data_IF_611818377313
#
_entry.id   IF_611818377313
#
_cell.length_a   1.000
_cell.length_b   1.000
_cell.length_c   1.000
_cell.angle_alpha   90.00
_cell.angle_beta   90.00
_cell.angle_gamma   90.00
#
_symmetry.space_group_name_H-M   'P 1'
#
loop_
_entity.id
_entity.type
_entity.pdbx_description
1 polymer ?
#
# COMPACT_ATOMS: atom_id res chain seq x y z
N UNK A 1 15.92 6.34 7.38
CA UNK A 1 14.29 5.74 7.43
C UNK A 1 14.77 4.18 6.99
N UNK A 2 14.75 2.82 7.54
CA UNK A 2 14.75 1.37 6.58
C UNK A 2 13.94 0.96 6.41
N UNK A 3 13.71 -0.63 5.71
CA UNK A 3 12.66 -1.18 5.14
C UNK A 3 11.86 -1.86 6.54
N UNK A 4 12.72 -1.92 7.28
CA UNK A 4 11.59 -2.05 9.28
C UNK A 4 10.86 -1.30 9.27
N UNK A 5 11.13 0.18 9.36
CA UNK A 5 10.30 1.44 9.75
C UNK A 5 9.57 1.21 8.71
N UNK A 6 9.98 1.41 7.34
CA UNK A 6 8.68 1.76 6.43
C UNK A 6 7.63 0.62 6.59
N UNK A 7 7.35 -0.38 6.75
CA UNK A 7 7.20 -2.00 7.00
C UNK A 7 5.83 -1.46 8.29
N UNK A 8 6.84 -0.57 9.30
CA UNK A 8 5.82 -0.47 10.41
C UNK A 8 4.63 0.84 10.46
N UNK A 9 5.61 1.96 9.77
CA UNK A 9 5.17 2.81 9.22
C UNK A 9 3.13 2.45 8.51
N UNK A 10 3.66 1.64 7.80
CA UNK A 10 2.55 1.06 6.66
C UNK A 10 1.76 0.45 7.19
N UNK A 11 2.27 -0.51 8.46
CA UNK A 11 0.96 -1.36 9.14
C UNK A 11 0.35 -0.49 10.20
N UNK A 12 0.56 0.52 10.49
CA UNK A 12 0.06 1.09 11.19
C UNK A 12 -1.57 2.09 10.27
N UNK A 13 -0.61 2.70 9.15
CA UNK A 13 -1.66 3.67 8.31
C UNK A 13 -3.09 1.94 7.41
N UNK A 14 -2.57 0.67 7.40
CA UNK A 14 -3.13 -0.02 6.72
C UNK A 14 -4.44 -0.28 8.21
N UNK A 15 -3.93 -0.25 9.15
CA UNK A 15 -5.06 -0.88 10.51
C UNK A 15 -5.80 0.49 10.30
N UNK A 16 -5.69 1.40 10.25
CA UNK A 16 -6.50 2.95 10.22
C UNK A 16 -7.22 2.62 9.17
N UNK A 17 -6.91 2.00 8.22
CA UNK A 17 -7.69 2.14 6.88
C UNK A 17 -8.90 0.98 7.52
N UNK A 18 -8.39 -0.08 7.94
CA UNK A 18 -9.48 -0.97 8.75
C UNK A 18 -10.37 -0.40 9.18
N UNK A 19 -10.26 0.29 10.08
CA UNK A 19 -10.89 1.00 11.06
C UNK A 19 -12.21 1.90 10.67
N UNK A 20 -11.78 2.53 9.70
CA UNK A 20 -12.63 3.80 9.07
C UNK A 20 -13.54 2.44 7.74
N UNK A 21 -13.44 1.42 7.64
CA UNK A 21 -13.93 0.44 6.33
C UNK A 21 -13.83 0.21 5.28
N UNK A 22 -12.56 0.36 5.37
CA UNK A 22 -12.07 0.07 3.81
C UNK A 22 -10.92 -1.25 3.58
N UNK A 23 -11.91 -2.57 3.10
CA UNK A 23 -11.71 -3.64 3.30
C UNK A 23 -11.13 -3.74 1.73
N UNK A 24 -9.81 -4.27 2.39
CA UNK A 24 -8.57 -4.86 1.21
C UNK A 24 -8.42 -6.09 1.79
N UNK A 25 -7.77 -7.39 1.15
CA UNK A 25 -7.38 -8.60 1.00
C UNK A 25 -6.10 -8.68 1.34
N UNK A 26 -5.37 -8.24 0.57
CA UNK A 26 -3.62 -8.02 0.42
C UNK A 26 -3.23 -6.43 0.55
N UNK A 27 -2.10 -6.50 0.63
CA UNK A 27 -1.13 -5.18 0.70
C UNK A 27 -0.04 -5.35 0.88
N UNK A 28 0.96 -4.61 0.22
CA UNK A 28 2.49 -5.11 0.16
C UNK A 28 3.15 -3.56 -0.69
N UNK A 29 4.42 -3.68 0.33
CA UNK A 29 5.43 -2.41 0.35
C UNK A 29 5.88 -2.68 -1.48
N UNK A 30 6.44 -1.89 -2.10
CA UNK A 30 7.12 -2.11 -3.14
C UNK A 30 7.82 -0.94 -3.54
N UNK A 31 8.40 -0.61 -4.29
CA UNK A 31 9.50 0.48 -4.91
C UNK A 31 10.46 0.35 -4.32
N UNK A 32 11.38 1.53 -4.16
CA UNK A 32 12.66 1.88 -3.58
C UNK A 32 12.91 0.72 -2.29
N UNK A 33 12.08 1.22 -1.38
CA UNK A 33 12.35 0.45 0.53
C UNK A 33 11.88 -0.93 0.26
N UNK A 34 11.16 -1.54 -0.45
CA UNK A 34 11.27 -2.98 -0.82
C UNK A 34 12.76 -3.69 -1.40
N UNK A 35 13.18 -2.78 -2.63
CA UNK A 35 14.44 -3.05 -3.03
C UNK A 35 15.55 -2.70 -2.21
N UNK A 36 15.75 -1.97 -1.19
CA UNK A 36 16.51 -1.56 -0.33
C UNK A 36 17.71 -0.66 -1.71
N UNK A 37 16.76 0.21 -2.11
CA UNK A 37 17.98 1.47 -2.55
C UNK A 37 17.22 2.37 -2.40
N UNK A 38 16.06 2.75 -1.14
CA UNK A 38 15.63 3.72 -0.64
C UNK A 38 16.66 5.23 -1.13
N UNK A 39 16.22 6.40 -0.81
CA UNK A 39 16.77 7.74 -0.74
C UNK A 39 16.09 8.71 0.66
N UNK A 40 16.77 9.25 1.37
CA UNK A 40 15.87 9.79 2.55
C UNK A 40 14.96 10.64 2.23
N UNK A 41 14.49 10.44 1.25
CA UNK A 41 13.27 11.53 0.56
C UNK A 41 12.43 10.77 0.11
N UNK A 42 12.63 9.15 -0.01
CA UNK A 42 11.84 8.37 -0.95
C UNK A 42 10.65 7.98 -0.63
N UNK A 43 9.67 8.44 -1.34
CA UNK A 43 8.25 7.92 -0.75
C UNK A 43 8.13 6.05 -0.28
N UNK A 44 6.91 6.01 0.30
CA UNK A 44 6.69 4.55 0.80
C UNK A 44 5.71 4.14 0.01
N UNK A 45 5.70 3.38 -1.41
CA UNK A 45 4.80 2.98 -2.51
C UNK A 45 4.13 1.64 -1.54
N UNK A 46 3.21 1.75 -1.26
CA UNK A 46 2.29 0.52 -0.83
C UNK A 46 0.95 -0.23 -1.52
N UNK A 47 0.93 -1.29 -2.45
CA UNK A 47 0.09 -1.31 -3.37
C UNK A 47 -0.99 -2.01 -2.09
N UNK A 48 -2.62 -1.75 -2.67
CA UNK A 48 -3.68 -2.14 -1.45
C UNK A 48 -4.11 -2.59 -2.64
N UNK A 49 -4.51 -4.23 -2.14
CA UNK A 49 -5.81 -4.81 -3.21
C UNK A 49 -7.25 -4.64 -2.53
N UNK A 50 -7.78 -4.18 -2.95
CA UNK A 50 -9.59 -4.22 -2.41
C UNK A 50 -10.15 -5.25 -2.84
N UNK A 51 -11.19 -5.60 -1.92
CA UNK A 51 -12.14 -6.41 -2.57
C UNK A 51 -13.13 -6.11 -3.47
N UNK A 52 -13.20 -6.95 -4.72
CA UNK A 52 -14.10 -6.09 -5.32
C UNK A 52 -15.38 -5.76 -5.32
N UNK A 53 -15.95 -6.25 -4.25
CA UNK A 53 -17.39 -5.44 -3.95
C UNK A 53 -17.10 -4.10 -2.93
N UNK A 54 -16.14 -4.21 -2.47
CA UNK A 54 -15.71 -2.41 -1.89
C UNK A 54 -15.37 -1.56 -2.97
N UNK A 55 -15.90 -0.62 -2.92
CA UNK A 55 -16.24 0.70 -4.19
C UNK A 55 -14.64 1.49 -3.83
N UNK A 56 -13.80 1.40 -5.28
CA UNK A 56 -12.77 2.41 -5.57
C UNK A 56 -13.36 3.77 -5.76
N UNK A 57 -13.97 4.50 -5.18
CA UNK A 57 -14.60 6.20 -5.73
C UNK A 57 -13.70 6.92 -5.31
N UNK A 58 -13.76 8.30 -6.00
CA UNK A 58 -13.23 9.36 -5.54
C UNK A 58 -12.23 9.52 -3.97
N UNK A 59 -13.55 9.18 -2.95
CA UNK A 59 -13.67 10.03 -1.81
C UNK A 59 -12.90 8.79 -1.22
N UNK A 60 -13.13 7.35 -1.60
CA UNK A 60 -11.87 6.26 -1.48
C UNK A 60 -10.78 6.82 -1.34
N UNK A 61 -10.31 7.29 -2.17
CA UNK A 61 -9.34 8.25 -2.55
C UNK A 61 -8.54 9.19 -1.76
N UNK A 62 -9.62 9.92 -1.50
CA UNK A 62 -9.41 11.02 -0.76
C UNK A 62 -9.03 10.82 0.54
N UNK A 63 -9.82 9.68 0.99
CA UNK A 63 -9.72 8.92 2.39
C UNK A 63 -8.31 8.23 2.67
N UNK A 64 -7.48 7.57 1.52
CA UNK A 64 -6.40 7.23 1.46
C UNK A 64 -5.16 8.22 1.74
N UNK A 65 -5.45 9.44 0.84
CA UNK A 65 -4.95 10.61 1.25
C UNK A 65 -5.01 11.63 2.38
N UNK A 66 -5.73 11.79 3.03
CA UNK A 66 -6.08 12.43 3.74
C UNK A 66 -5.85 11.94 5.91
N UNK A 67 -6.22 10.29 5.58
CA UNK A 67 -5.86 9.83 6.63
C UNK A 67 -4.79 9.78 7.01
N UNK A 68 -3.16 9.65 6.22
CA UNK A 68 -2.11 9.71 6.96
C UNK A 68 -1.86 11.04 7.78
N UNK A 69 -1.33 10.50 8.95
CA UNK A 69 -0.46 10.94 9.60
C UNK A 69 0.46 10.93 9.41
N UNK A 70 1.47 11.96 10.30
CA UNK A 70 3.24 12.19 10.57
C UNK A 70 3.83 11.64 9.29
N UNK A 71 4.78 10.79 9.82
CA UNK A 71 5.85 10.19 8.44
C UNK A 71 4.58 9.32 7.30
N UNK A 72 3.22 8.81 8.03
CA UNK A 72 2.65 8.59 6.74
C UNK A 72 2.16 9.26 5.49
N UNK A 73 2.60 10.39 5.32
CA UNK A 73 2.69 11.52 4.42
C UNK A 73 3.43 10.70 3.71
N UNK A 74 4.71 10.28 3.75
CA UNK A 74 5.85 9.67 2.66
C UNK A 74 4.44 8.63 2.41
N UNK A 75 3.92 7.64 2.21
CA UNK A 75 3.36 7.16 1.96
C UNK A 75 2.55 7.08 0.69
N UNK A 76 2.78 7.03 -0.21
CA UNK A 76 1.84 6.81 -1.72
C UNK A 76 0.90 5.25 -1.70
N UNK A 77 0.22 5.13 -1.67
CA UNK A 77 -0.85 4.28 -2.06
C UNK A 77 -1.63 4.59 -3.17
N UNK A 78 -1.31 3.04 -3.87
CA UNK A 78 -1.16 2.52 -5.25
C UNK A 78 -3.13 1.43 -5.00
N UNK A 79 -4.07 1.66 -5.63
CA UNK A 79 -5.02 1.26 -5.33
C UNK A 79 -5.33 0.23 -6.34
N UNK A 80 -5.82 -1.62 -6.06
CA UNK A 80 -5.96 -2.59 -6.82
C UNK A 80 -7.30 -3.19 -6.74
N UNK A 81 -8.03 -3.75 -7.34
CA UNK A 81 -8.89 -4.80 -6.87
C UNK A 81 -8.19 -6.28 -6.98
N UNK A 82 -8.90 -7.11 -5.97
CA UNK A 82 -8.66 -8.49 -5.40
C UNK A 82 -8.13 -9.48 -7.01
N UNK A 83 -9.18 -8.83 -7.93
CA UNK A 83 -9.59 -9.72 -9.25
C UNK A 83 -7.60 -9.52 -10.01
N UNK A 84 -7.68 -8.19 -9.71
CA UNK A 84 -6.26 -7.73 -10.32
C UNK A 84 -4.97 -8.50 -10.33
N UNK A 85 -5.12 -9.27 -9.03
CA UNK A 85 -3.59 -9.99 -8.25
C UNK A 85 -2.94 -10.30 -8.87
N UNK A 86 -4.05 -11.75 -9.76
CA UNK A 86 -3.24 -12.53 -10.42
C UNK A 86 -2.98 -12.01 -12.11
N UNK A 87 -3.50 -11.18 -12.54
CA UNK A 87 -3.63 -10.32 -14.11
C UNK A 87 -1.79 -10.43 -14.25
N UNK A 88 -1.64 -10.79 -15.87
CA UNK A 88 -0.27 -10.87 -16.23
C UNK A 88 0.27 -9.58 -16.63
N UNK A 89 0.14 -8.61 -15.28
CA UNK A 89 0.20 -6.79 -16.23
C UNK A 89 1.94 -6.80 -15.29
N UNK A 90 2.76 -6.13 -16.09
CA UNK A 90 4.13 -6.44 -15.47
C UNK A 90 4.59 -5.60 -14.31
N UNK A 91 3.84 -4.31 -14.02
CA UNK A 91 3.69 -3.71 -12.18
C UNK A 91 2.96 -4.58 -11.37
N UNK A 92 1.85 -4.98 -11.46
CA UNK A 92 1.18 -6.47 -10.78
C UNK A 92 2.26 -7.51 -10.24
N UNK A 93 2.87 -8.08 -11.42
CA UNK A 93 3.64 -8.94 -11.59
C UNK A 93 5.12 -8.06 -10.66
N UNK A 94 5.39 -7.41 -11.16
CA UNK A 94 6.52 -7.17 -10.18
C UNK A 94 6.60 -7.10 -8.53
N UNK A 95 4.88 -6.27 -8.15
CA UNK A 95 4.48 -6.16 -6.59
C UNK A 95 4.37 -7.92 -6.09
N UNK A 96 3.52 -8.56 -7.18
CA UNK A 96 3.34 -9.38 -6.42
C UNK A 96 4.62 -10.46 -6.24
N UNK A 97 5.65 -10.25 -7.22
CA UNK A 97 6.53 -11.24 -6.62
C UNK A 97 7.69 -10.82 -6.10
N UNK A 98 8.19 -9.32 -6.23
CA UNK A 98 9.37 -8.48 -5.39
C UNK A 98 8.79 -7.78 -4.16
N UNK A 99 7.69 -7.67 -4.15
CA UNK A 99 7.19 -6.28 -3.18
C UNK A 99 6.98 -7.49 -1.63
N UNK A 100 7.23 -6.61 -0.55
CA UNK A 100 7.04 -7.11 0.47
C UNK A 100 5.55 -7.50 1.25
N UNK A 101 5.13 -8.84 1.44
CA UNK A 101 3.78 -8.74 2.12
C UNK A 101 3.90 -7.97 3.75
N UNK A 102 2.62 -7.00 3.56
CA UNK A 102 2.11 -6.44 4.64
C UNK A 102 1.05 -7.65 5.66
N UNK A 103 1.63 -7.67 7.05
CA UNK A 103 1.12 -8.79 7.71
C UNK A 103 0.58 -7.80 8.43
N UNK A 104 -1.14 -7.60 8.63
CA UNK A 104 -1.93 -7.15 10.34
C UNK A 104 -2.16 -7.85 11.68
#
# INVERSE_FOLDING_TARGET
>A
MDKTDALAISRDYLLRLKDINLNFSDARLFGSYAKGNQREDSDIDIAIFFNDDTPVSFETEVKLMTCRKGEETLIEPHVFLKSEFDKPEPLIEQIVKFGEPIYL
#
